data_IF_799006964797
#
_entry.id   IF_799006964797
#
_cell.length_a   1.000
_cell.length_b   1.000
_cell.length_c   1.000
_cell.angle_alpha   90.00
_cell.angle_beta   90.00
_cell.angle_gamma   90.00
#
_symmetry.space_group_name_H-M   'P 1'
#
loop_
_entity.id
_entity.type
_entity.pdbx_description
1 polymer ?
#
# COMPACT_ATOMS: atom_id res chain seq x y z
N UNK A 1 -11.58 -6.95 -13.88
CA UNK A 1 -12.16 -7.67 -12.43
C UNK A 1 -13.15 -6.46 -12.54
N UNK A 2 -13.89 -6.85 -11.31
CA UNK A 2 -15.17 -5.56 -10.15
C UNK A 2 -13.55 -4.81 -9.37
N UNK A 3 -13.31 -3.67 -9.59
CA UNK A 3 -12.72 -2.95 -8.33
C UNK A 3 -13.37 -2.67 -7.27
N UNK A 4 -13.12 -3.36 -6.09
CA UNK A 4 -14.00 -3.04 -5.13
C UNK A 4 -13.81 -1.85 -4.69
N UNK A 5 -13.04 -1.34 -4.49
CA UNK A 5 -12.67 0.21 -4.15
C UNK A 5 -13.81 1.27 -4.66
N UNK A 6 -13.66 0.86 -5.69
CA UNK A 6 -14.41 2.18 -6.63
C UNK A 6 -15.77 1.60 -6.14
N UNK A 7 -16.31 0.46 -6.03
CA UNK A 7 -17.78 -0.31 -6.19
C UNK A 7 -18.34 -0.05 -4.82
N UNK A 8 -17.27 0.40 -3.90
CA UNK A 8 -17.63 0.56 -2.44
C UNK A 8 -17.98 2.00 -1.90
N UNK A 9 -17.20 2.57 -2.87
CA UNK A 9 -17.45 4.32 -3.00
C UNK A 9 -18.65 4.50 -3.90
N UNK A 10 -18.84 3.74 -4.68
CA UNK A 10 -20.05 4.29 -5.82
C UNK A 10 -21.44 3.48 -4.36
N UNK A 11 -21.33 2.77 -4.21
CA UNK A 11 -22.38 2.39 -2.97
C UNK A 11 -22.22 3.60 -2.13
N UNK A 12 -21.52 3.45 -1.50
CA UNK A 12 -21.65 4.82 -0.32
C UNK A 12 -21.63 6.24 -0.77
N UNK A 13 -21.69 6.95 -2.07
CA UNK A 13 -22.16 7.87 -2.59
C UNK A 13 -24.02 7.40 -3.00
N UNK A 14 -24.12 6.43 -3.44
CA UNK A 14 -25.71 6.09 -3.84
C UNK A 14 -26.74 6.30 -2.69
N UNK A 15 -26.03 5.92 -1.65
CA UNK A 15 -26.72 5.96 0.00
C UNK A 15 -26.44 7.78 0.63
N UNK A 16 -26.14 8.11 0.47
CA UNK A 16 -25.11 9.48 0.84
C UNK A 16 -24.44 9.87 1.80
N UNK A 17 -23.28 8.77 1.78
CA UNK A 17 -22.36 8.97 2.70
C UNK A 17 -21.71 10.55 2.54
N UNK A 18 -21.74 11.23 3.96
CA UNK A 18 -21.65 12.35 3.66
C UNK A 18 -19.86 12.47 3.77
N UNK A 19 -19.12 11.39 4.38
CA UNK A 19 -17.62 11.68 5.01
C UNK A 19 -17.42 9.96 4.52
N UNK A 20 -16.63 10.33 3.37
CA UNK A 20 -15.43 8.71 3.02
C UNK A 20 -14.02 9.32 3.18
N UNK A 21 -13.16 8.41 4.26
CA UNK A 21 -11.80 8.44 4.17
C UNK A 21 -11.46 7.12 3.52
N UNK A 22 -10.43 7.80 2.68
CA UNK A 22 -10.23 6.39 1.99
C UNK A 22 -8.59 6.18 1.83
N UNK A 23 -8.16 5.40 2.29
CA UNK A 23 -6.56 4.87 2.28
C UNK A 23 -6.14 4.55 1.32
N UNK A 24 -4.95 5.04 0.63
CA UNK A 24 -4.58 4.65 -0.61
C UNK A 24 -2.98 4.97 -0.97
N UNK A 25 -1.98 4.29 -1.26
CA UNK A 25 -0.94 3.87 -1.70
C UNK A 25 -0.64 5.15 -2.67
N UNK A 26 -1.68 5.42 -3.61
CA UNK A 26 -1.44 5.90 -4.81
C UNK A 26 -2.47 7.18 -4.50
N UNK A 27 -2.72 8.04 -4.77
CA UNK A 27 -3.67 9.39 -4.38
C UNK A 27 -3.77 9.56 -5.96
N UNK A 28 -2.89 9.81 -6.81
CA UNK A 28 -3.57 10.44 -8.13
C UNK A 28 -4.45 9.24 -8.88
N UNK A 29 -3.28 7.49 -9.01
CA UNK A 29 -4.38 6.73 -9.58
C UNK A 29 -5.91 6.41 -8.59
N UNK A 30 -5.83 6.31 -7.38
CA UNK A 30 -7.13 6.46 -6.93
C UNK A 30 -8.18 7.42 -7.33
N UNK A 31 -7.59 8.83 -7.31
CA UNK A 31 -8.25 9.80 -8.06
C UNK A 31 -8.87 9.78 -9.01
N UNK A 32 -8.22 9.39 -9.94
CA UNK A 32 -8.54 9.29 -11.22
C UNK A 32 -9.70 8.00 -11.55
N UNK A 33 -9.73 6.78 -10.82
CA UNK A 33 -10.53 6.04 -10.74
C UNK A 33 -11.88 6.51 -10.20
N UNK A 34 -11.82 7.12 -9.27
CA UNK A 34 -12.70 7.92 -8.46
C UNK A 34 -13.51 9.20 -9.63
N UNK A 35 -12.35 9.55 -10.56
CA UNK A 35 -13.42 10.65 -11.70
C UNK A 35 -14.11 10.01 -12.62
N UNK A 36 -13.20 8.80 -13.54
CA UNK A 36 -13.95 8.05 -13.97
C UNK A 36 -15.57 7.49 -13.34
N UNK A 37 -15.76 7.31 -12.25
CA UNK A 37 -16.67 6.26 -11.63
C UNK A 37 -18.09 7.49 -10.96
N UNK A 38 -17.56 8.88 -11.04
CA UNK A 38 -18.71 9.56 -10.45
C UNK A 38 -20.27 9.47 -11.19
N UNK A 39 -19.72 9.82 -12.52
CA UNK A 39 -20.51 9.54 -13.72
C UNK A 39 -21.00 11.24 -13.44
N UNK A 40 -22.17 12.02 -13.49
CA UNK A 40 -22.93 13.22 -13.91
C UNK A 40 -22.79 14.11 -12.66
N UNK A 41 -21.92 13.64 -11.67
CA UNK A 41 -21.73 14.78 -10.27
C UNK A 41 -20.72 15.94 -10.35
N UNK A 42 -20.96 16.78 -10.19
CA UNK A 42 -19.73 17.84 -9.76
C UNK A 42 -18.63 17.13 -8.99
N UNK A 43 -17.92 17.05 -8.90
CA UNK A 43 -16.06 16.65 -8.69
C UNK A 43 -15.29 17.89 -8.62
N UNK A 44 -14.59 18.17 -7.95
CA UNK A 44 -13.54 19.05 -7.13
C UNK A 44 -12.32 18.22 -6.46
N UNK A 45 -11.00 18.85 -6.63
CA UNK A 45 -10.44 17.99 -5.41
C UNK A 45 -9.62 19.35 -5.15
N UNK A 46 -9.40 19.14 -3.84
CA UNK A 46 -8.34 20.05 -3.55
C UNK A 46 -7.22 20.09 -2.47
N UNK A 47 -6.29 20.42 -2.84
CA UNK A 47 -4.58 20.34 -2.73
C UNK A 47 -3.97 21.81 -1.62
N UNK A 48 -3.23 21.45 -1.20
CA UNK A 48 -2.42 22.51 -0.40
C UNK A 48 -1.83 23.57 -0.66
N UNK A 49 -1.82 23.03 -2.52
CA UNK A 49 -0.71 24.19 -3.44
C UNK A 49 -1.66 24.89 -4.15
N UNK A 50 -2.76 23.65 -4.36
CA UNK A 50 -3.54 24.90 -5.65
C UNK A 50 -5.12 25.11 -5.64
N UNK A 51 -4.85 24.85 -4.12
CA UNK A 51 -6.84 24.76 -3.51
C UNK A 51 -7.69 24.06 -4.59
N UNK A 52 -8.96 24.55 -4.61
CA UNK A 52 -9.65 24.01 -5.51
C UNK A 52 -9.63 23.90 -7.01
N UNK A 53 -9.07 22.43 -7.03
CA UNK A 53 -9.20 22.27 -9.12
C UNK A 53 -10.41 21.42 -9.46
N UNK A 54 -10.76 21.23 -10.72
CA UNK A 54 -11.70 20.78 -11.21
C UNK A 54 -11.50 19.12 -11.15
N UNK A 55 -12.34 18.25 -11.16
CA UNK A 55 -12.23 17.34 -11.39
C UNK A 55 -12.65 16.93 -12.75
N UNK A 56 -14.28 17.18 -13.11
CA UNK A 56 -14.91 17.17 -14.39
C UNK A 56 -15.30 18.64 -14.68
N UNK A 57 -15.94 18.50 -15.46
CA UNK A 57 -16.75 19.82 -16.54
C UNK A 57 -17.83 20.75 -15.30
N UNK A 58 -18.67 19.60 -14.54
CA UNK A 58 -19.82 20.06 -13.86
C UNK A 58 -18.56 20.87 -12.33
N UNK A 59 -17.54 20.09 -11.86
CA UNK A 59 -16.75 20.94 -11.38
C UNK A 59 -16.11 22.22 -11.38
N UNK A 60 -15.99 22.29 -12.40
CA UNK A 60 -15.50 23.41 -13.49
C UNK A 60 -16.72 24.67 -12.82
N UNK A 61 -17.79 24.43 -12.98
CA UNK A 61 -18.79 25.05 -13.31
C UNK A 61 -19.44 25.28 -11.89
N UNK A 62 -19.04 24.21 -10.97
CA UNK A 62 -18.82 24.43 -9.27
C UNK A 62 -17.92 25.15 -8.53
N UNK A 63 -17.10 25.36 -9.34
CA UNK A 63 -15.49 26.35 -8.75
C UNK A 63 -15.89 27.79 -9.41
N UNK A 64 -16.47 27.97 -10.29
CA UNK A 64 -16.86 29.27 -11.23
C UNK A 64 -18.18 29.93 -10.52
N UNK A 65 -19.12 28.82 -9.55
CA UNK A 65 -19.82 29.65 -9.00
C UNK A 65 -19.60 30.13 -7.29
N UNK A 66 -18.66 29.96 -6.90
CA UNK A 66 -18.01 30.30 -5.82
C UNK A 66 -17.62 31.85 -5.73
N UNK A 67 -17.79 32.18 -4.34
CA UNK A 67 -17.35 33.69 -4.19
C UNK A 67 -15.70 33.53 -4.48
N UNK A 68 -15.26 35.11 -5.15
CA UNK A 68 -13.71 35.38 -5.21
C UNK A 68 -12.93 34.81 -3.78
N UNK A 69 -13.44 35.88 -2.68
CA UNK A 69 -13.15 35.80 -1.80
C UNK A 69 -12.90 34.08 -0.64
N UNK A 70 -14.00 33.21 -1.06
CA UNK A 70 -14.13 31.70 -0.69
C UNK A 70 -12.99 30.94 -1.46
N UNK A 71 -12.85 31.24 -2.75
CA UNK A 71 -11.49 30.66 -3.54
C UNK A 71 -10.31 30.95 -2.52
N UNK A 72 -10.28 32.15 -2.61
CA UNK A 72 -8.86 32.62 -1.61
C UNK A 72 -8.37 32.07 -0.15
N UNK A 73 -9.92 32.17 -0.04
CA UNK A 73 -9.69 31.14 1.83
C UNK A 73 -9.07 30.18 1.90
N UNK A 74 -10.29 29.35 1.04
CA UNK A 74 -9.30 27.34 0.16
C UNK A 74 -8.65 27.40 -0.42
N UNK A 75 -7.25 28.29 -0.53
CA UNK A 75 -5.94 28.42 -0.85
C UNK A 75 -4.83 28.22 0.61
N UNK A 76 -5.94 29.23 1.66
CA UNK A 76 -4.83 29.40 2.39
C UNK A 76 -4.71 28.59 3.38
N UNK A 77 -5.44 27.53 4.22
CA UNK A 77 -5.47 26.49 5.01
C UNK A 77 -6.59 25.67 4.72
N UNK A 78 -6.21 24.08 5.00
CA UNK A 78 -7.38 23.18 5.07
C UNK A 78 -8.84 23.38 5.60
N UNK A 79 -8.78 24.22 7.07
CA UNK A 79 -10.21 24.64 7.58
C UNK A 79 -10.97 25.14 7.10
N UNK A 80 -9.93 26.74 5.84
CA UNK A 80 -10.85 27.31 5.24
C UNK A 80 -11.34 26.79 4.06
N UNK A 81 -10.94 25.00 3.52
CA UNK A 81 -11.39 24.80 2.42
C UNK A 81 -12.72 24.16 2.70
N UNK A 82 -12.35 23.17 4.18
CA UNK A 82 -13.65 22.42 4.19
C UNK A 82 -14.74 23.34 4.72
N UNK A 83 -14.36 24.78 5.16
CA UNK A 83 -15.52 25.81 5.23
C UNK A 83 -16.12 25.90 4.01
N UNK A 84 -15.21 26.10 2.53
CA UNK A 84 -15.58 26.64 1.55
C UNK A 84 -16.45 25.86 0.70
N UNK A 85 -16.17 24.05 1.16
CA UNK A 85 -16.57 22.93 0.91
C UNK A 85 -18.32 23.15 1.11
N UNK A 86 -19.05 23.64 1.72
CA UNK A 86 -20.42 24.03 2.30
C UNK A 86 -21.54 24.84 1.21
N UNK A 87 -19.93 25.48 0.35
CA UNK A 87 -21.20 26.25 -0.23
C UNK A 87 -21.39 25.98 -1.92
N UNK A 88 -20.85 24.76 -1.98
CA UNK A 88 -20.97 24.13 -3.73
C UNK A 88 -22.22 23.44 -3.46
N UNK A 89 -22.55 23.57 -4.82
CA UNK A 89 -23.74 22.60 -5.32
C UNK A 89 -24.30 21.39 -4.31
N UNK A 90 -25.75 21.11 -4.75
CA UNK A 90 -26.24 19.80 -4.07
C UNK A 90 -25.31 18.70 -4.56
N UNK A 91 -24.97 17.74 -4.11
CA UNK A 91 -24.56 16.17 -5.08
C UNK A 91 -23.09 16.57 -5.14
N UNK A 92 -22.30 17.36 -4.74
CA UNK A 92 -20.88 18.02 -5.22
C UNK A 92 -20.16 16.99 -4.63
N UNK A 93 -18.93 16.15 -5.01
CA UNK A 93 -17.86 15.37 -4.29
C UNK A 93 -16.90 16.45 -4.24
N UNK A 94 -16.04 16.10 -2.78
CA UNK A 94 -15.01 17.10 -2.77
C UNK A 94 -13.90 15.90 -2.36
N UNK A 95 -13.21 16.39 -2.99
CA UNK A 95 -11.99 14.95 -2.94
C UNK A 95 -10.59 15.99 -2.47
N UNK A 96 -10.36 15.88 -1.08
CA UNK A 96 -9.24 16.46 0.06
C UNK A 96 -7.75 15.84 -0.35
N UNK A 97 -6.79 16.09 -0.89
CA UNK A 97 -6.01 15.17 -1.00
C UNK A 97 -4.63 15.14 0.43
N UNK A 98 -3.96 13.73 1.29
CA UNK A 98 -3.15 14.14 2.39
C UNK A 98 -3.62 14.80 3.47
N UNK A 99 -5.52 14.20 3.53
CA UNK A 99 -6.24 14.55 5.17
C UNK A 99 -5.32 14.23 6.43
N UNK A 100 -5.07 13.09 6.39
CA UNK A 100 -4.00 12.97 7.35
C UNK A 100 -3.31 13.70 8.02
N UNK A 101 -2.41 14.67 6.70
CA UNK A 101 -1.41 15.73 7.44
C UNK A 101 -2.08 16.49 8.68
N UNK A 102 -3.44 16.72 8.45
CA UNK A 102 -4.09 17.67 9.37
C UNK A 102 -4.75 17.29 10.75
N UNK A 103 -4.69 15.65 10.73
CA UNK A 103 -5.42 14.73 12.07
C UNK A 103 -5.05 15.78 13.75
N UNK A 104 -3.96 16.66 13.49
CA UNK A 104 -3.62 17.35 14.83
C UNK A 104 -4.39 18.39 15.32
N UNK A 105 -4.81 19.07 14.16
CA UNK A 105 -5.15 20.11 13.97
C UNK A 105 -7.08 19.99 14.32
N UNK A 106 -7.05 20.35 16.03
CA UNK A 106 -8.91 20.11 16.31
C UNK A 106 -9.96 20.89 15.37
N UNK A 107 -9.66 22.43 14.52
CA UNK A 107 -10.02 22.98 13.80
C UNK A 107 -10.22 21.87 12.92
N UNK A 108 -9.77 21.10 12.31
CA UNK A 108 -10.18 20.48 10.63
C UNK A 108 -11.05 19.27 11.18
N UNK A 109 -11.13 18.51 12.24
CA UNK A 109 -11.68 17.88 13.09
C UNK A 109 -13.10 18.31 13.25
N UNK A 110 -12.81 19.76 13.80
CA UNK A 110 -14.48 19.78 14.47
C UNK A 110 -15.11 20.20 12.66
N UNK A 111 -14.04 20.84 12.15
CA UNK A 111 -14.72 21.23 10.28
C UNK A 111 -15.39 20.01 9.77
N UNK A 112 -14.55 19.11 9.35
CA UNK A 112 -15.22 17.64 9.47
C UNK A 112 -16.51 17.30 9.89
N UNK A 113 -16.36 17.56 11.34
CA UNK A 113 -17.42 16.85 11.77
C UNK A 113 -18.93 17.46 11.30
N UNK A 114 -18.64 19.08 11.55
CA UNK A 114 -19.88 19.89 11.40
C UNK A 114 -20.41 19.62 9.64
N UNK A 115 -19.90 18.93 9.09
CA UNK A 115 -19.97 18.63 7.63
C UNK A 115 -21.35 17.09 7.46
N UNK A 116 -21.06 17.07 8.46
CA UNK A 116 -22.01 15.65 8.52
C UNK A 116 -23.63 15.74 7.95
N UNK A 117 -24.13 16.84 8.67
CA UNK A 117 -25.80 16.86 8.34
C UNK A 117 -25.60 17.50 7.42
N UNK A 118 -25.20 18.80 7.02
CA UNK A 118 -25.57 19.32 5.93
C UNK A 118 -25.15 18.76 4.72
N UNK A 119 -24.19 18.09 4.90
CA UNK A 119 -23.77 16.98 3.09
C UNK A 119 -24.47 15.61 2.96
N UNK A 120 -25.29 15.59 3.98
CA UNK A 120 -25.93 14.03 4.32
C UNK A 120 -27.56 14.64 3.54
N UNK A 121 -27.62 15.83 3.77
CA UNK A 121 -29.70 16.51 3.31
C UNK A 121 -29.20 17.10 2.13
N UNK A 122 -27.98 17.30 1.49
CA UNK A 122 -27.84 17.87 0.15
C UNK A 122 -27.02 16.79 -0.80
N UNK A 123 -26.50 15.98 -0.57
CA UNK A 123 -25.76 14.38 -0.68
C UNK A 123 -24.87 14.61 -1.32
N UNK A 124 -24.02 15.86 -0.67
CA UNK A 124 -22.51 15.92 -1.18
C UNK A 124 -21.92 14.95 -0.42
N UNK A 125 -20.32 14.43 -0.45
CA UNK A 125 -19.64 13.55 0.05
C UNK A 125 -17.99 14.83 -0.26
N UNK A 126 -17.46 14.56 0.99
CA UNK A 126 -16.52 14.50 0.91
C UNK A 126 -15.37 12.87 0.92
N UNK A 127 -14.40 13.37 0.30
CA UNK A 127 -13.85 12.09 0.26
C UNK A 127 -11.95 12.62 0.60
N UNK A 128 -11.93 11.98 1.84
CA UNK A 128 -10.35 12.08 2.34
C UNK A 128 -9.66 11.58 2.02
N UNK A 129 -8.46 11.78 1.42
CA UNK A 129 -7.53 10.90 0.89
C UNK A 129 -6.48 10.75 1.56
N UNK A 130 -6.12 9.64 2.62
CA UNK A 130 -4.91 9.11 3.64
C UNK A 130 -4.27 8.26 3.07
N UNK A 131 -2.70 8.48 3.85
CA UNK A 131 -1.89 7.13 3.77
C UNK A 131 -1.21 6.96 4.45
N UNK A 132 -1.67 5.16 4.90
CA UNK A 132 -1.02 4.70 6.32
C UNK A 132 -1.27 5.05 7.92
N UNK A 133 -2.61 6.16 7.82
CA UNK A 133 -2.64 6.54 9.10
C UNK A 133 -4.07 5.91 9.13
N UNK A 134 -3.82 6.00 11.06
CA UNK A 134 -5.08 5.39 11.57
C UNK A 134 -5.79 7.00 11.13
N UNK A 135 -7.23 6.42 11.45
CA UNK A 135 -8.55 7.85 12.24
C UNK A 135 -9.09 7.94 13.28
N UNK A 136 -8.36 9.35 13.36
CA UNK A 136 -8.79 9.47 14.60
C UNK A 136 -9.72 8.85 15.24
N UNK A 137 -9.98 8.79 16.59
CA UNK A 137 -10.86 8.18 17.11
C UNK A 137 -12.21 9.13 17.44
N UNK A 138 -11.95 10.61 16.94
CA UNK A 138 -13.15 11.51 17.41
C UNK A 138 -13.79 11.31 15.85
N UNK A 139 -13.35 10.85 15.10
CA UNK A 139 -13.88 10.83 13.44
C UNK A 139 -14.33 8.99 13.31
N UNK A 140 -13.99 8.32 14.31
CA UNK A 140 -14.23 6.76 13.48
C UNK A 140 -15.73 6.90 13.52
N UNK A 141 -16.60 6.98 14.38
CA UNK A 141 -18.12 6.88 13.89
C UNK A 141 -18.79 8.45 13.34
N UNK A 142 -18.26 9.21 12.61
CA UNK A 142 -18.63 10.53 11.93
C UNK A 142 -18.27 10.12 10.28
N UNK A 143 -17.70 9.00 10.17
CA UNK A 143 -17.20 8.91 8.57
C UNK A 143 -16.98 7.41 8.32
N UNK A 144 -17.09 7.01 7.09
CA UNK A 144 -16.86 5.59 6.55
C UNK A 144 -15.39 5.61 5.90
N UNK A 145 -14.84 5.05 6.40
CA UNK A 145 -13.06 4.17 6.03
C UNK A 145 -13.73 3.20 5.23
N UNK A 146 -12.22 3.36 3.70
CA UNK A 146 -12.11 2.47 2.76
C UNK A 146 -10.74 2.33 2.38
N UNK A 147 -10.35 1.17 2.24
CA UNK A 147 -9.33 0.69 2.20
C UNK A 147 -8.89 0.63 0.37
N UNK A 148 -7.63 1.08 -0.32
CA UNK A 148 -7.21 0.76 -1.26
C UNK A 148 -5.88 0.09 -1.06
N UNK A 149 -6.41 -0.86 -1.28
CA UNK A 149 -5.48 -2.07 -1.47
C UNK A 149 -4.68 -1.98 -2.14
N UNK A 150 -2.72 -2.31 -2.17
CA UNK A 150 -2.46 -2.64 -3.69
C UNK A 150 -2.74 -3.19 -4.53
N UNK A 151 -1.78 -3.60 -5.65
CA UNK A 151 -2.63 -4.05 -6.96
C UNK A 151 -2.11 -5.54 -6.39
N UNK A 152 -3.19 -6.31 -7.07
CA UNK A 152 -2.70 -8.11 -7.23
C UNK A 152 -2.01 -8.44 -8.61
N UNK A 153 -1.66 -9.23 -8.26
CA UNK A 153 -0.96 -9.66 -9.30
C UNK A 153 -1.61 -9.99 -10.86
N UNK A 154 -3.08 -10.11 -10.94
CA UNK A 154 -3.36 -9.99 -12.08
C UNK A 154 -3.83 -8.23 -12.47
N UNK A 155 -3.57 -7.71 -11.98
CA UNK A 155 -3.71 -5.99 -12.05
C UNK A 155 -1.87 -5.81 -12.62
N UNK A 156 -1.18 -6.22 -11.71
CA UNK A 156 -0.09 -6.19 -12.47
C UNK A 156 0.53 -6.31 -13.26
N UNK A 157 0.60 -7.87 -13.76
CA UNK A 157 0.44 -8.62 -15.10
C UNK A 157 0.07 -7.90 -16.42
N UNK A 158 -1.44 -7.53 -16.15
CA UNK A 158 -1.98 -6.71 -17.26
C UNK A 158 -1.20 -5.11 -17.30
N UNK A 159 -0.74 -4.29 -15.92
CA UNK A 159 -0.45 -3.38 -16.52
C UNK A 159 0.85 -3.70 -16.60
N UNK A 160 1.71 -4.51 -16.95
CA UNK A 160 3.19 -4.76 -17.00
C UNK A 160 2.81 -5.24 -18.49
N UNK A 161 1.80 -6.04 -19.13
CA UNK A 161 1.85 -6.09 -20.52
C UNK A 161 1.39 -4.36 -21.16
N UNK A 162 0.76 -3.94 -20.81
CA UNK A 162 0.01 -2.45 -21.55
C UNK A 162 1.61 -1.68 -21.30
N UNK A 163 2.76 -1.72 -20.35
CA UNK A 163 3.81 -1.06 -20.87
C UNK A 163 4.50 -1.78 -21.85
N UNK A 164 4.67 -3.11 -21.79
CA UNK A 164 5.53 -3.29 -22.74
C UNK A 164 5.04 -3.52 -24.22
N UNK A 165 3.74 -3.33 -24.63
CA UNK A 165 3.07 -2.83 -25.92
C UNK A 165 3.13 -2.02 -26.08
N UNK A 166 3.29 -1.16 -25.37
CA UNK A 166 3.38 0.97 -25.15
C UNK A 166 4.68 0.48 -25.94
N UNK A 167 5.46 0.40 -25.64
CA UNK A 167 6.87 0.62 -25.71
C UNK A 167 7.88 -0.79 -27.16
N UNK A 168 6.90 -1.42 -27.33
CA UNK A 168 7.11 -2.67 -28.68
C UNK A 168 6.66 -2.79 -29.67
N UNK A 169 5.38 -2.18 -29.42
CA UNK A 169 3.81 -2.49 -30.55
C UNK A 169 3.58 -3.90 -30.02
N UNK A 170 2.16 -4.23 -30.93
CA UNK A 170 1.35 -5.19 -30.83
C UNK A 170 2.35 -6.26 -31.61
N UNK A 171 3.06 -6.10 -32.26
CA UNK A 171 3.59 -7.51 -33.09
C UNK A 171 4.71 -7.87 -32.29
N UNK A 172 5.50 -7.40 -30.87
CA UNK A 172 6.12 -8.17 -29.87
C UNK A 172 5.10 -9.02 -29.05
N UNK A 173 5.79 -10.12 -29.04
CA UNK A 173 5.02 -11.07 -27.97
C UNK A 173 5.59 -11.36 -26.53
N UNK A 174 4.97 -10.61 -25.41
CA UNK A 174 5.06 -11.09 -24.37
C UNK A 174 4.73 -12.10 -23.07
N UNK A 175 5.41 -13.20 -22.89
CA UNK A 175 5.01 -14.69 -22.82
C UNK A 175 4.35 -14.41 -21.69
N UNK A 176 3.30 -15.09 -21.33
CA UNK A 176 2.37 -15.12 -20.28
C UNK A 176 3.19 -15.61 -18.68
N UNK A 177 3.69 -16.41 -19.35
CA UNK A 177 4.88 -17.00 -17.84
C UNK A 177 6.00 -15.98 -17.41
N UNK A 178 6.60 -15.74 -18.35
CA UNK A 178 7.33 -14.35 -18.26
C UNK A 178 6.75 -12.77 -17.12
N UNK A 179 5.36 -13.00 -18.20
CA UNK A 179 4.46 -11.49 -17.36
C UNK A 179 4.25 -12.02 -15.82
N UNK A 180 3.31 -13.11 -15.85
CA UNK A 180 3.36 -13.64 -14.41
C UNK A 180 4.64 -13.38 -13.40
N UNK A 181 6.00 -13.89 -14.04
CA UNK A 181 7.02 -13.96 -12.96
C UNK A 181 7.62 -12.26 -12.85
N UNK A 182 7.26 -11.37 -13.59
CA UNK A 182 7.31 -9.93 -13.53
C UNK A 182 6.15 -9.56 -12.41
N UNK A 183 5.23 -9.88 -12.88
CA UNK A 183 4.03 -9.59 -11.39
C UNK A 183 4.63 -9.78 -10.17
N UNK A 184 4.63 -10.95 -10.35
CA UNK A 184 4.88 -11.63 -8.77
C UNK A 184 6.09 -10.85 -8.48
N UNK A 185 7.42 -10.24 -8.91
CA UNK A 185 8.32 -10.15 -8.25
C UNK A 185 8.33 -8.03 -8.46
N UNK A 186 6.93 -7.21 -8.91
CA UNK A 186 6.10 -6.21 -8.38
C UNK A 186 5.06 -6.11 -7.32
N UNK A 187 4.81 -7.49 -6.69
CA UNK A 187 4.28 -7.17 -5.81
C UNK A 187 4.61 -6.66 -4.27
N UNK A 188 3.43 -5.79 -3.77
CA UNK A 188 3.91 -4.59 -2.57
C UNK A 188 4.34 -3.34 -3.29
N UNK A 189 3.98 -3.33 -4.63
CA UNK A 189 4.02 -1.64 -5.31
C UNK A 189 2.88 -1.04 -5.11
N UNK A 190 2.88 0.07 -5.25
CA UNK A 190 1.45 0.32 -5.94
C UNK A 190 1.96 0.94 -7.49
N UNK A 191 0.43 1.01 -8.05
CA UNK A 191 -0.06 1.18 -9.50
C UNK A 191 2.07 1.97 -10.10
N UNK A 192 1.11 2.97 -9.94
CA UNK A 192 3.03 4.07 -10.36
C UNK A 192 4.22 3.39 -10.02
N UNK A 193 4.20 2.95 -9.05
CA UNK A 193 5.72 2.86 -8.60
C UNK A 193 5.99 1.34 -9.68
N UNK A 194 4.81 0.64 -10.28
CA UNK A 194 5.42 -0.61 -10.42
C UNK A 194 5.26 -0.29 -12.31
N UNK A 195 4.63 0.54 -12.71
CA UNK A 195 4.87 1.39 -13.85
C UNK A 195 6.13 2.05 -14.15
N UNK A 196 6.60 2.61 -13.22
CA UNK A 196 8.01 3.21 -13.31
C UNK A 196 9.56 1.83 -13.52
N UNK A 197 9.12 0.60 -12.17
CA UNK A 197 9.94 -0.01 -11.89
C UNK A 197 9.90 -0.79 -13.25
N UNK A 198 8.96 -1.34 -13.81
CA UNK A 198 8.45 -2.03 -15.63
C UNK A 198 9.75 -1.46 -16.75
N UNK A 199 9.48 0.11 -16.64
CA UNK A 199 9.55 0.92 -17.74
C UNK A 199 10.98 1.11 -18.13
N UNK A 200 11.66 1.44 -16.47
CA UNK A 200 13.08 1.42 -16.21
C UNK A 200 14.03 0.10 -16.32
N UNK A 201 13.06 -1.25 -16.60
CA UNK A 201 13.55 -2.28 -17.34
C UNK A 201 13.84 -3.21 -18.01
N UNK A 202 13.08 -1.99 -19.30
CA UNK A 202 12.80 -2.14 -20.62
C UNK A 202 14.46 -2.25 -21.38
N UNK A 203 14.80 -2.89 -22.62
CA UNK A 203 16.02 -2.91 -22.85
C UNK A 203 15.64 -2.53 -24.73
N UNK A 204 16.27 -2.40 -25.16
CA UNK A 204 16.15 -1.56 -27.03
C UNK A 204 16.07 -3.33 -27.12
N UNK A 205 16.55 -3.99 -27.11
CA UNK A 205 16.27 -5.53 -28.20
C UNK A 205 15.77 -6.97 -27.54
N UNK A 206 15.80 -6.94 -25.95
CA UNK A 206 15.34 -7.90 -25.29
C UNK A 206 14.42 -8.28 -24.30
N UNK A 207 13.44 -7.18 -24.24
CA UNK A 207 12.65 -7.07 -23.29
C UNK A 207 12.41 -6.33 -22.21
N UNK A 208 11.99 -7.01 -21.20
CA UNK A 208 12.31 -6.58 -19.72
C UNK A 208 13.58 -7.40 -18.75
N UNK A 209 14.25 -6.70 -18.49
CA UNK A 209 15.52 -7.15 -17.57
C UNK A 209 14.61 -7.46 -16.53
N UNK A 210 15.05 -8.42 -16.24
CA UNK A 210 14.61 -8.93 -14.53
C UNK A 210 15.55 -9.16 -13.88
N UNK A 211 16.99 -8.49 -13.86
CA UNK A 211 17.72 -7.98 -12.96
C UNK A 211 17.49 -6.91 -12.89
N UNK A 212 17.82 -5.90 -13.48
CA UNK A 212 17.77 -4.58 -13.50
C UNK A 212 16.23 -3.99 -12.45
N UNK A 213 15.17 -5.19 -13.31
CA UNK A 213 13.85 -4.96 -12.10
C UNK A 213 13.94 -5.22 -10.36
N UNK A 214 14.41 -6.79 -10.41
CA UNK A 214 14.83 -6.44 -9.07
C UNK A 214 15.39 -5.89 -8.48
N UNK A 215 16.91 -5.28 -8.46
CA UNK A 215 17.88 -4.52 -8.04
C UNK A 215 16.98 -3.29 -7.92
N UNK A 216 15.95 -2.70 -8.77
CA UNK A 216 14.99 -1.16 -8.57
C UNK A 216 14.13 -1.51 -7.39
N UNK A 217 13.92 -2.61 -7.81
CA UNK A 217 12.86 -2.57 -6.75
C UNK A 217 13.08 -3.04 -4.92
N UNK A 218 14.37 -3.47 -4.97
CA UNK A 218 15.28 -3.78 -3.35
C UNK A 218 15.49 -2.55 -3.36
N UNK A 219 16.31 -1.53 -4.14
CA UNK A 219 16.62 -0.48 -3.49
C UNK A 219 15.39 0.68 -2.68
N UNK A 220 13.97 0.68 -3.35
CA UNK A 220 12.88 1.10 -2.55
C UNK A 220 12.53 0.17 -1.26
N UNK A 221 13.10 -0.82 -0.74
CA UNK A 221 12.91 -1.33 0.01
C UNK A 221 13.74 -0.62 1.22
N UNK A 222 15.19 -0.47 0.52
CA UNK A 222 16.25 -0.27 1.61
C UNK A 222 15.71 1.15 2.21
N UNK A 223 15.11 2.06 0.92
CA UNK A 223 14.92 3.60 1.40
C UNK A 223 13.77 4.17 2.69
N UNK A 224 13.04 2.12 3.07
CA UNK A 224 12.12 2.31 4.17
C UNK A 224 12.94 2.41 5.00
N UNK A 225 12.58 2.87 5.92
CA UNK A 225 13.24 3.52 7.61
C UNK A 225 12.82 1.54 8.46
N UNK A 226 13.80 1.33 8.68
CA UNK A 226 13.92 0.26 9.51
C UNK A 226 13.96 -1.78 8.51
N UNK A 227 13.90 -1.70 7.35
CA UNK A 227 14.42 -2.10 6.56
C UNK A 227 15.48 -2.15 5.79
N UNK A 228 16.01 -2.88 5.73
CA UNK A 228 16.59 -3.62 4.42
C UNK A 228 17.02 -4.69 3.58
N UNK A 229 17.43 -4.96 2.47
CA UNK A 229 17.52 -6.13 1.44
C UNK A 229 18.63 -6.94 1.72
N UNK A 230 18.82 -7.44 2.27
CA UNK A 230 19.81 -8.41 2.43
C UNK A 230 20.41 -9.24 0.58
N UNK A 231 21.53 -8.74 0.23
CA UNK A 231 21.84 -10.14 -0.50
C UNK A 231 22.12 -11.05 -0.98
N UNK A 232 21.08 -11.97 -1.77
CA UNK A 232 20.86 -13.20 -1.82
C UNK A 232 21.63 -13.76 -2.94
N UNK A 233 23.08 -13.75 -2.71
CA UNK A 233 24.00 -14.44 -3.51
C UNK A 233 24.08 -15.94 -3.07
N UNK A 234 24.03 -16.00 -1.40
CA UNK A 234 24.11 -17.44 -1.30
C UNK A 234 22.93 -18.45 -1.36
N UNK A 235 23.75 -19.73 -2.00
CA UNK A 235 22.97 -20.88 -2.41
C UNK A 235 22.52 -21.58 -1.71
N UNK A 236 22.34 -23.42 -1.71
CA UNK A 236 22.17 -24.06 -1.17
C UNK A 236 23.22 -24.53 -1.15
N UNK A 237 24.28 -24.57 -1.72
CA UNK A 237 25.31 -25.25 -1.91
C UNK A 237 26.35 -24.89 -1.04
N UNK A 238 26.48 -24.00 -0.65
CA UNK A 238 27.30 -22.41 0.19
C UNK A 238 26.58 -23.56 1.96
N UNK A 239 25.76 -24.36 2.28
CA UNK A 239 25.29 -24.29 3.28
C UNK A 239 25.46 -26.09 3.18
N UNK A 240 26.70 -26.39 3.91
CA UNK A 240 27.27 -27.97 4.24
C UNK A 240 26.55 -28.79 5.43
N UNK A 241 26.18 -30.00 5.01
CA UNK A 241 25.64 -30.98 5.79
C UNK A 241 24.26 -31.04 6.33
N UNK A 242 23.36 -30.43 5.52
CA UNK A 242 22.01 -30.55 5.04
C UNK A 242 21.61 -30.69 4.27
N UNK A 243 21.95 -31.83 3.59
CA UNK A 243 21.05 -32.36 2.26
C UNK A 243 19.88 -32.92 2.27
N UNK A 244 19.54 -33.48 3.33
CA UNK A 244 18.22 -34.03 3.66
C UNK A 244 16.98 -33.06 4.13
N UNK A 245 17.91 -31.62 4.41
CA UNK A 245 16.43 -30.58 4.98
C UNK A 245 16.70 -29.88 3.38
N UNK A 246 17.37 -29.63 2.66
CA UNK A 246 17.86 -28.99 1.44
C UNK A 246 16.53 -30.07 0.37
N UNK A 247 16.57 -31.43 0.13
CA UNK A 247 15.91 -31.90 -0.25
C UNK A 247 14.54 -31.57 0.04
N UNK A 248 14.24 -31.73 1.18
CA UNK A 248 13.05 -31.95 1.88
C UNK A 248 12.15 -30.03 1.41
N UNK A 249 13.18 -28.79 1.49
CA UNK A 249 12.61 -27.60 1.15
C UNK A 249 12.42 -27.61 -0.57
N UNK A 250 13.30 -28.46 -1.01
CA UNK A 250 12.71 -28.40 -2.77
C UNK A 250 11.28 -29.24 -2.83
N UNK A 251 10.91 -30.10 -2.22
CA UNK A 251 9.65 -31.15 -2.78
C UNK A 251 9.00 -30.18 -2.57
N UNK A 252 8.90 -29.98 -1.26
CA UNK A 252 7.48 -28.68 -0.51
C UNK A 252 7.62 -27.34 -1.38
N UNK A 253 8.59 -27.00 -1.62
CA UNK A 253 8.72 -25.50 -2.38
C UNK A 253 8.88 -25.43 -4.00
N UNK A 254 9.26 -26.30 -4.21
CA UNK A 254 9.40 -26.08 -6.28
C UNK A 254 8.26 -26.68 -6.31
N UNK A 255 7.56 -26.01 -7.64
CA UNK A 255 7.04 -26.72 -8.56
C UNK A 255 5.23 -25.97 -8.05
N UNK A 256 4.62 -26.41 -9.68
CA UNK A 256 3.40 -25.31 -9.84
C UNK A 256 2.23 -26.10 -8.92
N UNK A 257 2.29 -27.17 -7.92
CA UNK A 257 1.37 -27.77 -7.30
C UNK A 257 2.04 -27.14 -5.88
N UNK A 258 2.41 -25.98 -4.97
CA UNK A 258 2.88 -26.37 -3.99
C UNK A 258 1.78 -27.11 -2.56
N UNK A 259 2.14 -27.65 -1.88
CA UNK A 259 1.06 -27.70 -0.70
C UNK A 259 1.34 -26.89 0.35
N UNK A 260 0.08 -26.14 0.63
CA UNK A 260 -0.14 -25.66 1.93
C UNK A 260 0.69 -26.38 3.29
N UNK A 261 1.81 -26.05 3.43
CA UNK A 261 2.21 -26.61 4.53
C UNK A 261 2.56 -25.43 5.96
N UNK A 262 2.11 -25.61 6.97
CA UNK A 262 2.53 -25.10 8.14
C UNK A 262 3.33 -25.89 8.81
N UNK A 263 4.85 -25.07 9.45
CA UNK A 263 5.61 -25.58 9.78
C UNK A 263 5.46 -25.01 11.41
N UNK A 264 5.04 -26.27 12.31
CA UNK A 264 5.11 -25.80 13.68
C UNK A 264 6.69 -25.62 14.29
N UNK A 265 7.17 -24.63 15.19
CA UNK A 265 8.29 -24.46 15.78
C UNK A 265 8.07 -24.16 17.50
N UNK A 266 8.73 -25.36 18.28
CA UNK A 266 8.29 -25.05 19.49
C UNK A 266 9.04 -23.97 19.74
N UNK A 267 8.81 -23.53 21.21
CA UNK A 267 9.57 -22.51 21.53
C UNK A 267 10.44 -21.47 21.40
N UNK A 268 9.86 -20.77 20.62
CA UNK A 268 9.97 -19.48 20.00
C UNK A 268 10.36 -18.58 21.24
N UNK A 269 9.32 -18.62 22.00
CA UNK A 269 9.71 -17.43 23.23
C UNK A 269 11.40 -17.63 24.25
N UNK A 270 11.61 -18.39 23.93
CA UNK A 270 12.86 -18.65 24.67
C UNK A 270 13.96 -18.39 23.63
N UNK A 271 13.62 -18.56 22.39
CA UNK A 271 14.52 -17.46 21.27
C UNK A 271 14.74 -16.32 21.72
N UNK A 272 13.44 -15.55 21.79
CA UNK A 272 13.74 -13.88 22.04
C UNK A 272 13.79 -13.80 23.25
N UNK A 273 13.28 -14.43 24.69
CA UNK A 273 14.01 -14.37 25.59
C UNK A 273 15.73 -14.09 26.12
N UNK A 274 16.00 -14.83 25.24
CA UNK A 274 17.74 -15.28 25.86
C UNK A 274 18.22 -13.84 25.00
N UNK A 275 17.81 -12.65 24.69
CA UNK A 275 18.84 -11.57 24.40
C UNK A 275 18.41 -10.58 25.56
N UNK A 276 19.38 -10.74 26.22
CA UNK A 276 18.96 -9.16 27.09
C UNK A 276 18.14 -9.97 28.64
N UNK A 277 18.45 -9.74 29.82
CA UNK A 277 18.71 -9.57 31.34
C UNK A 277 17.68 -8.21 31.25
N UNK A 278 16.99 -7.64 31.05
CA UNK A 278 16.36 -6.94 31.88
C UNK A 278 14.59 -6.88 31.06
N UNK A 279 13.60 -6.72 31.74
CA UNK A 279 12.27 -7.13 31.51
C UNK A 279 11.42 -5.67 31.22
N UNK A 280 11.14 -4.88 29.91
CA UNK A 280 10.03 -4.60 29.45
C UNK A 280 9.18 -5.41 28.79
N UNK A 281 8.00 -5.52 29.17
CA UNK A 281 6.58 -6.18 28.73
C UNK A 281 6.30 -5.74 26.85
N UNK A 282 6.93 -4.89 26.74
CA UNK A 282 6.65 -4.55 25.13
C UNK A 282 7.23 -5.75 24.03
N UNK A 283 8.18 -6.26 24.29
CA UNK A 283 8.83 -7.65 23.26
C UNK A 283 8.17 -9.00 23.40
N UNK A 284 7.61 -9.16 24.72
CA UNK A 284 6.43 -10.25 24.62
C UNK A 284 4.98 -9.99 24.09
N UNK A 285 4.33 -8.71 23.92
CA UNK A 285 3.54 -7.98 23.31
C UNK A 285 3.41 -8.12 21.81
N UNK A 286 4.91 -6.85 21.45
CA UNK A 286 5.07 -7.21 19.74
C UNK A 286 5.15 -9.03 18.84
N UNK A 287 5.86 -9.69 19.83
CA UNK A 287 5.65 -11.15 19.25
C UNK A 287 4.11 -11.36 19.13
N UNK A 288 3.49 -11.41 20.33
CA UNK A 288 1.95 -11.91 20.18
C UNK A 288 1.14 -11.22 19.26
N UNK A 289 1.31 -9.97 18.91
CA UNK A 289 1.07 -9.13 17.74
C UNK A 289 1.37 -9.72 16.56
N UNK A 290 2.48 -10.15 16.05
CA UNK A 290 2.90 -10.53 15.05
C UNK A 290 2.54 -11.84 14.82
N UNK A 291 2.37 -12.70 15.63
CA UNK A 291 1.59 -14.30 15.75
C UNK A 291 0.29 -14.43 15.72
N UNK A 292 -0.35 -13.49 16.32
CA UNK A 292 -2.03 -12.86 16.10
C UNK A 292 -2.04 -12.24 14.46
N UNK A 293 -1.37 -11.74 13.91
CA UNK A 293 -1.83 -11.39 12.80
C UNK A 293 -1.19 -12.10 11.62
N UNK A 294 0.31 -13.30 11.85
CA UNK A 294 0.37 -14.38 10.64
C UNK A 294 -1.05 -15.60 10.71
N UNK A 295 -1.60 -15.64 12.26
CA UNK A 295 -2.67 -16.13 12.18
C UNK A 295 -3.85 -16.11 11.50
N UNK A 296 -4.10 -14.84 11.71
CA UNK A 296 -5.63 -13.84 11.14
C UNK A 296 -5.68 -13.87 9.40
N UNK A 297 -3.92 -13.69 9.25
CA UNK A 297 -3.74 -13.68 7.38
C UNK A 297 -3.45 -14.60 6.83
N UNK A 298 -3.29 -16.14 7.93
CA UNK A 298 -2.85 -17.32 7.12
C UNK A 298 -1.61 -17.12 6.86
N UNK A 299 -1.09 -16.71 6.98
CA UNK A 299 0.50 -16.52 6.00
C UNK A 299 1.17 -18.16 7.17
N UNK A 300 1.83 -18.29 5.88
CA UNK A 300 3.05 -19.36 5.70
C UNK A 300 4.47 -18.99 5.75
N UNK A 301 4.72 -19.57 6.72
CA UNK A 301 6.75 -19.15 6.78
C UNK A 301 7.02 -20.46 7.93
N UNK A 302 8.88 -20.03 7.72
CA UNK A 302 9.61 -21.12 8.73
C UNK A 302 10.61 -20.41 9.37
N UNK A 303 10.01 -20.53 10.62
CA UNK A 303 10.68 -20.19 11.22
C UNK A 303 12.47 -20.69 11.76
N UNK A 304 13.37 -20.40 11.51
CA UNK A 304 14.57 -21.20 12.04
C UNK A 304 14.94 -20.55 13.10
N UNK A 305 15.15 -21.79 14.15
CA UNK A 305 15.67 -21.47 15.23
C UNK A 305 16.92 -23.08 16.01
N UNK A 306 17.80 -22.19 16.39
CA UNK A 306 18.83 -22.66 17.12
C UNK A 306 19.73 -21.69 17.65
N UNK A 307 20.48 -21.91 18.14
CA UNK A 307 22.23 -21.62 19.15
C UNK A 307 22.50 -20.75 18.08
N UNK A 308 23.71 -19.23 18.38
CA UNK A 308 23.98 -18.21 17.55
C UNK A 308 25.04 -19.15 16.40
N UNK A 309 25.13 -18.73 15.24
CA UNK A 309 26.44 -19.35 14.14
C UNK A 309 25.79 -20.83 13.55
N UNK A 310 24.95 -21.04 14.59
CA UNK A 310 24.38 -22.35 13.48
C UNK A 310 23.78 -22.36 12.18
N UNK A 311 24.02 -20.72 11.36
CA UNK A 311 23.43 -21.16 10.04
C UNK A 311 22.11 -20.23 9.57
N UNK A 312 21.08 -19.95 10.53
CA UNK A 312 19.79 -19.64 10.18
C UNK A 312 19.77 -18.75 9.21
N UNK A 313 20.35 -17.58 9.69
CA UNK A 313 20.06 -16.33 8.33
C UNK A 313 20.91 -16.69 7.42
N UNK A 314 21.77 -17.98 7.18
CA UNK A 314 22.84 -18.53 5.67
C UNK A 314 21.30 -19.30 5.04
N UNK A 315 20.79 -19.74 6.05
CA UNK A 315 19.47 -21.10 5.28
C UNK A 315 18.13 -19.84 4.66
N UNK A 316 18.19 -18.71 5.74
CA UNK A 316 17.28 -17.60 4.85
C UNK A 316 17.63 -17.07 3.57
N UNK A 317 19.15 -16.74 3.50
CA UNK A 317 19.19 -16.24 2.14
C UNK A 317 19.18 -16.74 1.17
N UNK A 318 19.55 -18.18 1.49
CA UNK A 318 20.14 -19.71 0.40
C UNK A 318 18.23 -19.53 -0.47
N UNK A 319 17.32 -19.84 0.61
CA UNK A 319 16.12 -20.21 0.16
C UNK A 319 15.59 -19.03 -0.46
N UNK A 320 15.39 -17.70 0.11
CA UNK A 320 14.79 -16.57 -0.66
C UNK A 320 15.57 -16.67 -2.17
N UNK A 321 17.11 -16.64 -2.52
CA UNK A 321 17.91 -16.85 -3.65
C UNK A 321 16.97 -18.04 -4.86
N UNK A 322 16.80 -19.21 -3.92
CA UNK A 322 16.27 -20.52 -4.59
C UNK A 322 15.12 -19.93 -5.02
N UNK A 323 14.26 -19.26 -4.47
CA UNK A 323 12.54 -19.53 -4.52
C UNK A 323 12.61 -18.41 -5.60
N UNK A 324 13.46 -17.18 -5.85
CA UNK A 324 13.75 -15.93 -6.71
C UNK A 324 12.54 -15.17 -5.82
N UNK A 325 12.27 -15.09 -4.12
CA UNK A 325 12.20 -14.45 -3.28
C UNK A 325 13.32 -13.13 -2.64
N UNK A 326 12.48 -12.15 -2.50
CA UNK A 326 13.31 -10.84 -1.62
C UNK A 326 13.00 -11.78 -0.24
N UNK A 327 14.80 -11.71 0.40
CA UNK A 327 15.06 -11.73 1.67
C UNK A 327 15.08 -9.99 2.25
N UNK A 328 14.00 -10.07 2.92
CA UNK A 328 13.98 -8.85 4.03
C UNK A 328 14.45 -8.93 5.14
N UNK A 329 15.27 -7.97 5.85
CA UNK A 329 15.39 -8.03 7.08
C UNK A 329 14.63 -6.89 8.09
N UNK A 330 13.99 -7.38 9.01
CA UNK A 330 13.50 -6.51 9.84
C UNK A 330 14.14 -5.66 10.84
N UNK A 331 14.69 -4.83 11.18
CA UNK A 331 15.43 -4.00 12.65
C UNK A 331 14.40 -3.49 13.25
N UNK A 332 13.74 -4.31 14.26
CA UNK A 332 13.01 -3.51 15.36
C UNK A 332 13.43 -2.09 15.96
N UNK A 333 15.13 -2.50 16.21
CA UNK A 333 15.50 -1.34 16.77
C UNK A 333 15.31 -0.28 16.23
N UNK A 334 15.89 -0.16 14.71
CA UNK A 334 15.82 1.01 13.96
C UNK A 334 14.18 1.54 13.78
N UNK A 335 13.32 0.39 14.02
CA UNK A 335 12.27 1.46 13.88
C UNK A 335 11.46 1.65 15.47
N UNK A 336 12.28 1.45 16.87
CA UNK A 336 12.20 2.32 18.26
C UNK A 336 12.59 3.57 18.44
N UNK A 337 13.12 3.78 17.29
CA UNK A 337 13.90 5.51 17.01
C UNK A 337 13.51 6.63 17.53
N UNK A 338 12.23 6.91 17.16
CA UNK A 338 11.49 7.71 17.37
C UNK A 338 10.41 8.13 18.21
N UNK A 339 10.17 6.73 19.10
CA UNK A 339 8.93 6.98 19.87
C UNK A 339 9.20 6.66 21.86
N UNK A 340 9.89 6.99 21.67
CA UNK A 340 11.04 7.05 23.08
C UNK A 340 11.85 8.28 23.04
N UNK A 341 11.28 9.33 23.85
CA UNK A 341 11.36 10.58 24.03
C UNK A 341 11.11 11.13 25.39
#
# INVERSE_FOLDING_TARGET
MCDKTITTIKKMLSVSTPIIVANSYDHPHLKQRIAESIGERPAVNWSITDGYTPINELGESAIDGLDPQDVKQSTANVGGAIHVAKKFPPSTTVIVENLHWYWDTPVVKQAILNLREPYKATKRCLIGLVLGSALPADLVQATSYVDDPLPDEETLREKTKEIFYSAYGDNEKLDEDEASGIARELRGTSPFRAEQLTALSLTKSDGIDRSKLRDNARKQINDTAGLSVESTTETFADIGGLDAMQEFLRRYFDGPRRPSVVVRIEEIEKALAGVGTESSGTSGDALGALLTAMEDNRWTGILAYGVSGCGKSLVAKAAANQFGAKAIRFDINACKGSLVG
#
